data_IF_939917818698
#
_entry.id   IF_939917818698
#
_cell.length_a   1.000
_cell.length_b   1.000
_cell.length_c   1.000
_cell.angle_alpha   90.00
_cell.angle_beta   90.00
_cell.angle_gamma   90.00
#
_symmetry.space_group_name_H-M   'P 1'
#
loop_
_entity.id
_entity.type
_entity.pdbx_description
1 polymer ?
#
# COMPACT_ATOMS: atom_id res chain seq x y z
N UNK A 1 -10.87 77.11 -14.90
CA UNK A 1 -11.38 77.06 -12.73
C UNK A 1 -11.39 75.38 -13.28
N UNK A 2 -10.31 74.41 -13.31
CA UNK A 2 -10.66 73.08 -12.44
C UNK A 2 -10.42 72.77 -11.56
N UNK A 3 -11.54 71.83 -10.72
CA UNK A 3 -11.13 71.39 -9.59
C UNK A 3 -10.52 69.95 -9.97
N UNK A 4 -9.32 69.67 -9.33
CA UNK A 4 -8.84 68.79 -9.51
C UNK A 4 -9.33 67.71 -8.02
N UNK A 5 -10.07 66.55 -7.93
CA UNK A 5 -10.90 65.95 -6.96
C UNK A 5 -9.62 64.95 -6.81
N UNK A 6 -8.83 64.87 -5.62
CA UNK A 6 -7.83 64.19 -5.35
C UNK A 6 -8.58 63.36 -5.01
N UNK A 7 -8.38 61.63 -5.66
CA UNK A 7 -8.85 60.70 -5.43
C UNK A 7 -7.87 59.89 -4.30
N UNK A 8 -8.29 59.99 -3.43
CA UNK A 8 -6.99 59.08 -2.70
C UNK A 8 -6.92 57.58 -3.08
N UNK A 9 -6.00 57.28 -3.34
CA UNK A 9 -5.56 56.04 -3.77
C UNK A 9 -5.17 55.37 -2.28
N UNK A 10 -6.90 54.14 -2.08
CA UNK A 10 -6.73 52.94 -0.87
C UNK A 10 -5.37 52.27 -1.84
N UNK A 11 -4.38 51.93 -0.61
CA UNK A 11 -3.49 51.26 -0.92
C UNK A 11 -2.69 50.71 0.83
N UNK A 12 -2.50 49.34 0.92
CA UNK A 12 -1.89 48.98 2.00
C UNK A 12 -0.93 49.67 2.48
N UNK A 13 -0.65 49.68 3.70
CA UNK A 13 0.75 49.74 4.12
C UNK A 13 1.39 48.80 4.42
N UNK A 14 2.97 48.43 4.56
CA UNK A 14 3.90 47.94 4.62
C UNK A 14 3.85 46.82 5.59
N UNK A 15 3.27 47.80 6.19
CA UNK A 15 3.03 47.27 7.95
C UNK A 15 1.91 45.99 7.70
N UNK A 16 0.44 46.81 7.01
CA UNK A 16 -0.63 46.07 6.88
C UNK A 16 0.03 44.30 5.93
N UNK A 17 0.79 44.33 4.92
CA UNK A 17 0.77 43.31 4.27
C UNK A 17 1.86 42.60 5.33
N UNK A 18 2.61 43.13 5.95
CA UNK A 18 3.33 42.24 6.75
C UNK A 18 2.55 41.47 7.77
N UNK A 19 2.08 42.11 8.10
CA UNK A 19 1.16 41.48 9.62
C UNK A 19 -0.04 40.35 9.07
N UNK A 20 -0.46 40.50 7.71
CA UNK A 20 -1.54 39.64 7.13
C UNK A 20 -0.63 38.84 6.56
N UNK A 21 0.64 38.51 6.13
CA UNK A 21 1.39 37.58 5.72
C UNK A 21 2.09 36.84 6.61
N UNK A 22 2.51 37.44 8.03
CA UNK A 22 2.60 37.10 8.87
C UNK A 22 1.39 35.81 9.34
N UNK A 23 0.34 36.20 9.93
CA UNK A 23 -0.78 35.43 9.96
C UNK A 23 -0.68 34.35 9.12
N UNK A 24 -1.23 34.62 8.10
CA UNK A 24 -1.59 33.80 7.28
C UNK A 24 -0.23 32.23 7.00
N UNK A 25 1.02 32.83 7.17
CA UNK A 25 2.25 31.84 7.25
C UNK A 25 1.93 31.28 8.67
N UNK A 26 1.73 31.92 9.70
CA UNK A 26 1.38 30.74 11.01
C UNK A 26 0.33 29.88 10.76
N UNK A 27 -1.00 30.53 10.74
CA UNK A 27 -2.13 29.55 10.10
C UNK A 27 -1.49 28.43 9.19
N UNK A 28 -1.04 28.44 8.26
CA UNK A 28 -0.79 27.79 7.10
C UNK A 28 0.25 26.53 7.37
N UNK A 29 1.44 26.79 8.53
CA UNK A 29 2.45 26.15 8.85
C UNK A 29 1.55 25.24 9.91
N UNK A 30 0.41 25.21 10.54
CA UNK A 30 -0.29 24.43 11.05
C UNK A 30 -1.26 23.40 10.82
N UNK A 31 -1.74 24.35 9.56
CA UNK A 31 -2.83 23.82 8.84
C UNK A 31 -2.65 22.78 7.87
N UNK A 32 -1.53 23.21 6.91
CA UNK A 32 -0.97 22.47 5.95
C UNK A 32 -0.69 20.99 6.22
N UNK A 33 0.47 20.68 6.86
CA UNK A 33 0.71 19.57 7.60
C UNK A 33 -0.79 18.71 7.61
N UNK A 34 -1.55 19.54 8.19
CA UNK A 34 -2.56 18.27 9.14
C UNK A 34 -3.43 18.06 7.70
N UNK A 35 -3.64 18.73 6.66
CA UNK A 35 -4.87 18.66 5.67
C UNK A 35 -4.15 17.22 4.69
N UNK A 36 -2.52 17.40 4.69
CA UNK A 36 -1.65 16.81 3.73
C UNK A 36 -2.05 15.29 4.61
N UNK A 37 -2.09 14.94 5.30
CA UNK A 37 -1.45 13.81 6.79
C UNK A 37 -3.12 13.59 6.43
N UNK A 38 -4.30 14.19 6.52
CA UNK A 38 -5.95 13.62 6.34
C UNK A 38 -5.95 13.01 4.86
N UNK A 39 -5.47 13.87 4.18
CA UNK A 39 -5.42 13.45 2.50
C UNK A 39 -4.85 12.29 2.08
N UNK A 40 -3.31 11.95 2.42
CA UNK A 40 -2.74 11.06 2.54
C UNK A 40 -3.42 9.66 3.00
N UNK A 41 -3.79 10.02 4.26
CA UNK A 41 -5.05 8.87 4.92
C UNK A 41 -6.27 8.41 4.55
N UNK A 42 -6.71 9.39 3.40
CA UNK A 42 -7.54 9.23 2.60
C UNK A 42 -7.46 8.33 1.48
N UNK A 43 -6.61 8.49 0.63
CA UNK A 43 -6.20 8.00 -0.44
C UNK A 43 -5.87 6.26 0.13
N UNK A 44 -5.13 6.28 0.95
CA UNK A 44 -4.81 4.88 1.60
C UNK A 44 -5.71 3.68 1.37
N UNK A 45 -6.56 4.00 2.20
CA UNK A 45 -8.28 4.01 2.52
C UNK A 45 -8.83 3.52 1.43
N UNK A 46 -8.51 4.38 0.72
CA UNK A 46 -9.80 4.26 -0.91
C UNK A 46 -8.82 3.23 -1.70
N UNK A 47 -7.74 3.14 -1.93
CA UNK A 47 -6.44 2.23 -2.32
C UNK A 47 -6.89 0.74 -1.81
N UNK A 48 -6.61 0.47 -0.41
CA UNK A 48 -6.79 -0.46 0.48
C UNK A 48 -7.88 -1.54 -0.11
N UNK A 49 -8.81 -0.77 0.14
CA UNK A 49 -10.22 -1.22 -0.01
C UNK A 49 -10.31 -1.95 -1.53
N UNK A 50 -9.68 -0.98 -2.43
CA UNK A 50 -9.81 -1.46 -3.99
C UNK A 50 -9.22 -2.36 -4.34
N UNK A 51 -7.86 -2.78 -3.64
CA UNK A 51 -7.24 -3.60 -3.98
C UNK A 51 -7.61 -4.54 -3.39
N UNK A 52 -8.33 -4.90 -1.74
CA UNK A 52 -8.73 -5.86 -1.61
C UNK A 52 -10.10 -6.58 -2.34
N UNK A 53 -10.73 -5.50 -2.89
CA UNK A 53 -11.90 -5.85 -3.39
C UNK A 53 -11.39 -6.73 -5.17
N UNK A 54 -10.73 -5.83 -5.40
CA UNK A 54 -9.74 -6.26 -6.76
C UNK A 54 -9.35 -8.15 -7.00
N UNK A 55 -8.47 -8.07 -5.56
CA UNK A 55 -8.22 -9.74 -5.50
C UNK A 55 -9.26 -10.24 -5.02
N UNK A 56 -9.90 -10.20 -4.49
CA UNK A 56 -11.42 -10.64 -4.27
C UNK A 56 -12.21 -11.82 -5.24
N UNK A 57 -12.56 -10.24 -6.16
CA UNK A 57 -13.06 -10.30 -7.35
C UNK A 57 -12.27 -11.51 -8.35
N UNK A 58 -10.87 -10.98 -8.45
CA UNK A 58 -10.44 -11.84 -9.59
C UNK A 58 -10.17 -13.09 -8.68
N UNK A 59 -10.39 -13.98 -7.62
CA UNK A 59 -10.22 -15.07 -6.86
C UNK A 59 -11.82 -15.35 -7.27
N UNK A 60 -13.21 -14.90 -7.06
CA UNK A 60 -14.20 -15.32 -7.61
C UNK A 60 -14.22 -15.97 -9.29
N UNK A 61 -13.67 -14.80 -10.18
CA UNK A 61 -13.54 -15.20 -11.50
C UNK A 61 -12.94 -16.79 -11.78
N UNK A 62 -11.54 -16.35 -11.56
CA UNK A 62 -11.19 -17.77 -11.32
C UNK A 62 -11.90 -19.05 -10.67
N UNK A 63 -12.21 -19.10 -9.52
CA UNK A 63 -13.26 -20.28 -9.71
C UNK A 63 -14.38 -20.11 -10.11
N UNK A 64 -14.95 -19.54 -10.83
CA UNK A 64 -15.55 -19.67 -12.01
C UNK A 64 -15.65 -20.79 -13.09
N UNK A 65 -14.30 -20.35 -13.62
CA UNK A 65 -13.12 -20.75 -14.51
C UNK A 65 -12.66 -22.45 -14.35
N UNK A 66 -12.00 -22.31 -13.45
CA UNK A 66 -11.44 -23.50 -12.75
C UNK A 66 -12.37 -24.40 -11.77
N UNK A 67 -13.08 -23.80 -10.92
CA UNK A 67 -13.55 -24.33 -10.00
C UNK A 67 -13.14 -24.41 -8.60
N UNK A 68 -13.55 -24.82 -7.82
CA UNK A 68 -13.43 -24.59 -6.20
C UNK A 68 -11.57 -24.67 -6.36
N UNK A 69 -11.65 -23.61 -5.53
CA UNK A 69 -9.64 -23.35 -5.36
C UNK A 69 -9.08 -24.51 -4.66
N UNK A 70 -9.70 -25.65 -4.02
CA UNK A 70 -8.93 -26.96 -3.49
C UNK A 70 -8.67 -27.77 -4.18
N UNK A 71 -9.28 -27.53 -5.95
CA UNK A 71 -8.64 -28.61 -7.38
C UNK A 71 -7.64 -28.12 -7.92
N UNK A 72 -7.18 -26.49 -7.86
CA UNK A 72 -6.02 -25.89 -8.16
C UNK A 72 -4.66 -26.76 -7.50
N UNK A 73 -3.36 -26.08 -8.74
CA UNK A 73 -2.82 -26.87 -8.86
C UNK A 73 -1.82 -26.11 -7.14
N UNK A 74 -0.91 -26.81 -6.81
CA UNK A 74 -0.64 -26.37 -5.17
C UNK A 74 1.02 -25.70 -5.79
N UNK A 75 0.86 -23.85 -5.32
CA UNK A 75 1.67 -23.40 -5.87
C UNK A 75 2.96 -23.80 -5.06
N UNK A 76 4.06 -24.05 -5.64
CA UNK A 76 5.65 -23.79 -4.67
C UNK A 76 6.62 -22.87 -5.06
N UNK A 77 7.28 -23.21 -3.92
CA UNK A 77 8.30 -21.64 -4.41
C UNK A 77 8.97 -22.18 -6.08
N UNK A 78 9.36 -20.98 -6.17
CA UNK A 78 9.87 -20.91 -7.74
C UNK A 78 11.11 -22.08 -8.07
N UNK A 79 12.02 -21.71 -6.52
CA UNK A 79 13.45 -22.16 -6.42
C UNK A 79 13.17 -24.06 -5.96
N UNK A 80 12.03 -24.87 -5.52
CA UNK A 80 11.67 -26.01 -5.24
C UNK A 80 11.65 -26.86 -6.29
N UNK A 81 12.34 -28.33 -5.92
CA UNK A 81 11.79 -29.23 -7.16
C UNK A 81 10.55 -29.73 -7.10
N UNK A 82 10.01 -29.40 -7.66
CA UNK A 82 8.46 -30.04 -8.07
C UNK A 82 7.49 -29.01 -7.52
N UNK A 83 6.17 -29.08 -8.47
CA UNK A 83 4.96 -28.02 -8.34
C UNK A 83 4.78 -27.04 -8.78
N UNK A 84 4.32 -26.27 -9.57
CA UNK A 84 3.73 -25.07 -10.28
C UNK A 84 4.72 -24.20 -9.40
N UNK A 85 5.22 -23.20 -10.24
CA UNK A 85 6.13 -21.84 -9.61
C UNK A 85 4.82 -21.17 -8.80
N UNK A 86 5.15 -20.27 -7.79
CA UNK A 86 4.09 -19.01 -7.23
C UNK A 86 3.99 -18.33 -8.00
N UNK A 87 4.67 -17.55 -8.97
CA UNK A 87 4.35 -16.69 -10.51
C UNK A 87 3.50 -17.36 -11.36
N UNK A 88 3.69 -19.00 -11.86
CA UNK A 88 2.85 -19.39 -12.64
C UNK A 88 1.99 -19.51 -12.20
N UNK A 89 1.73 -20.27 -11.16
CA UNK A 89 0.16 -20.17 -10.63
C UNK A 89 -0.51 -19.02 -10.24
N UNK A 90 0.09 -17.76 -9.84
CA UNK A 90 -0.29 -16.61 -9.66
C UNK A 90 -0.95 -16.31 -11.48
N UNK A 91 -0.08 -16.35 -12.63
CA UNK A 91 0.03 -16.19 -14.34
C UNK A 91 -1.76 -17.16 -14.76
N UNK A 92 -1.51 -18.13 -14.11
CA UNK A 92 -2.90 -19.11 -14.52
C UNK A 92 -3.76 -18.31 -14.00
N UNK A 93 -4.03 -18.97 -12.55
CA UNK A 93 -5.06 -18.45 -12.05
C UNK A 93 -6.01 -17.15 -11.55
N UNK A 94 -4.88 -15.84 -11.57
CA UNK A 94 -5.04 -14.44 -11.18
C UNK A 94 -4.91 -13.71 -11.69
N UNK A 95 -3.70 -13.83 -12.49
CA UNK A 95 -3.46 -12.59 -13.48
C UNK A 95 -4.39 -12.40 -14.68
N UNK A 96 -5.07 -13.09 -15.34
CA UNK A 96 -5.95 -13.23 -16.36
C UNK A 96 -7.45 -11.97 -15.67
N UNK A 97 -7.35 -12.19 -14.46
CA UNK A 97 -9.05 -11.39 -14.20
C UNK A 97 -8.37 -9.83 -13.47
N UNK A 98 -7.31 -9.64 -13.22
CA UNK A 98 -6.50 -8.06 -13.03
C UNK A 98 -5.95 -7.23 -13.88
N UNK A 99 -6.51 -5.99 -14.11
CA UNK A 99 -6.01 -4.92 -14.86
C UNK A 99 -4.66 -4.57 -14.11
N UNK A 100 -3.64 -5.21 -14.58
CA UNK A 100 -2.37 -4.99 -14.08
C UNK A 100 -1.63 -4.09 -15.58
N UNK A 101 -0.84 -3.41 -15.21
CA UNK A 101 0.05 -2.95 -16.02
C UNK A 101 1.42 -3.27 -16.52
N UNK A 102 1.97 -3.57 -15.74
CA UNK A 102 3.35 -4.44 -15.74
C UNK A 102 3.38 -5.54 -14.69
N UNK A 103 3.65 -6.22 -15.10
CA UNK A 103 4.05 -8.09 -13.95
C UNK A 103 5.66 -8.67 -14.17
N UNK A 104 6.73 -8.29 -13.22
CA UNK A 104 7.33 -8.51 -13.22
C UNK A 104 8.07 -10.23 -12.64
N UNK A 105 8.44 -11.23 -12.94
CA UNK A 105 8.70 -12.56 -12.32
C UNK A 105 9.44 -12.80 -11.01
N UNK A 106 10.32 -11.59 -10.67
CA UNK A 106 11.31 -11.15 -9.49
C UNK A 106 10.99 -10.18 -8.79
N UNK A 107 11.06 -10.58 -7.09
CA UNK A 107 11.17 -9.22 -6.59
C UNK A 107 11.74 -9.18 -5.18
N UNK A 108 13.19 -9.30 -4.96
CA UNK A 108 13.91 -9.61 -3.75
C UNK A 108 13.56 -8.17 -2.91
N UNK A 109 13.30 -9.02 -1.64
CA UNK A 109 13.49 -7.57 -0.65
C UNK A 109 14.25 -7.89 0.35
N UNK A 110 15.30 -8.04 0.14
CA UNK A 110 16.72 -8.45 0.80
C UNK A 110 17.04 -8.51 3.03
N UNK A 111 16.23 -7.31 3.14
CA UNK A 111 16.39 -7.27 4.41
C UNK A 111 15.15 -7.99 5.34
N UNK A 112 14.25 -8.72 4.69
CA UNK A 112 13.09 -9.75 5.40
C UNK A 112 13.36 -10.88 4.70
N UNK A 113 14.54 -11.45 3.73
CA UNK A 113 14.30 -12.23 3.55
C UNK A 113 13.36 -13.16 2.49
N UNK A 114 12.84 -12.27 1.73
CA UNK A 114 11.57 -12.09 0.85
C UNK A 114 11.45 -12.06 -0.98
N UNK A 115 11.60 -13.61 -1.51
CA UNK A 115 11.82 -13.35 -2.69
C UNK A 115 10.50 -13.91 -3.25
N UNK A 116 9.94 -13.44 -4.46
CA UNK A 116 8.46 -13.35 -5.28
C UNK A 116 8.59 -12.78 -6.81
N UNK A 117 7.25 -12.16 -6.86
CA UNK A 117 6.96 -11.58 -8.17
C UNK A 117 6.47 -9.98 -8.03
N UNK A 118 6.64 -8.75 -8.89
CA UNK A 118 6.26 -7.59 -8.67
C UNK A 118 5.03 -7.61 -9.77
N UNK A 119 4.11 -7.32 -9.14
CA UNK A 119 2.30 -6.44 -9.81
C UNK A 119 2.65 -5.12 -9.89
N UNK A 120 2.55 -4.44 -11.20
CA UNK A 120 2.19 -2.51 -10.75
C UNK A 120 0.89 -3.16 -11.41
N UNK A 121 -0.21 -1.81 -10.79
CA UNK A 121 -1.34 -1.63 -11.17
C UNK A 121 -1.47 -0.38 -12.11
N UNK A 122 -2.44 -0.19 -12.76
CA UNK A 122 -2.70 1.14 -13.98
C UNK A 122 -3.19 2.25 -12.95
N UNK A 123 -3.07 1.97 -11.80
CA UNK A 123 -3.80 2.80 -10.87
C UNK A 123 -2.50 3.39 -10.11
N UNK A 124 -1.22 3.09 -10.52
CA UNK A 124 -0.07 3.60 -9.94
C UNK A 124 0.24 2.96 -8.28
N UNK A 125 -0.38 2.19 -8.01
CA UNK A 125 -0.13 1.03 -7.01
C UNK A 125 0.71 0.11 -7.05
N UNK A 126 0.83 -0.36 -6.67
CA UNK A 126 1.50 -1.99 -6.88
C UNK A 126 1.75 -3.25 -5.57
N UNK A 127 1.88 -4.08 -5.84
CA UNK A 127 1.89 -5.42 -5.03
C UNK A 127 3.61 -5.89 -4.96
N UNK A 128 3.72 -6.46 -4.31
CA UNK A 128 4.89 -7.71 -4.48
C UNK A 128 4.52 -9.11 -3.90
N UNK A 129 4.20 -10.29 -4.53
CA UNK A 129 3.25 -11.25 -4.01
C UNK A 129 4.53 -12.79 -3.78
N UNK A 130 4.60 -13.39 -3.27
CA UNK A 130 5.09 -14.96 -3.32
C UNK A 130 5.26 -15.50 -1.80
N UNK A 131 5.72 -16.60 -1.83
CA UNK A 131 5.60 -17.64 -1.03
C UNK A 131 6.78 -17.39 0.31
N UNK A 132 6.36 -16.37 1.21
CA UNK A 132 7.54 -15.90 2.09
C UNK A 132 8.98 -17.13 2.90
N UNK A 133 9.80 -16.62 2.58
CA UNK A 133 11.35 -17.40 3.16
C UNK A 133 11.67 -16.43 4.53
N UNK A 134 11.57 -18.07 5.73
CA UNK A 134 12.43 -18.01 6.90
C UNK A 134 11.23 -18.00 8.05
N UNK A 135 10.47 -17.57 7.84
CA UNK A 135 9.23 -17.40 9.24
C UNK A 135 8.04 -17.92 9.07
N UNK A 136 7.46 -18.19 7.58
CA UNK A 136 5.88 -18.98 7.18
C UNK A 136 6.39 -19.48 5.61
N UNK A 137 5.52 -20.35 5.63
CA UNK A 137 5.71 -20.88 4.52
C UNK A 137 4.06 -20.38 3.79
N UNK A 138 3.68 -19.02 4.17
CA UNK A 138 2.37 -18.38 3.41
C UNK A 138 2.76 -17.81 2.15
N UNK A 139 1.86 -17.96 1.61
CA UNK A 139 1.48 -17.04 0.36
C UNK A 139 1.20 -15.65 0.44
N UNK A 140 2.26 -14.73 0.64
CA UNK A 140 1.94 -13.17 1.15
C UNK A 140 1.95 -12.86 0.07
N UNK A 141 1.10 -11.39 -0.16
CA UNK A 141 1.00 -10.48 -1.08
C UNK A 141 1.63 -8.84 0.06
N UNK A 142 2.13 -8.40 -0.66
CA UNK A 142 2.80 -6.64 0.20
C UNK A 142 1.91 -5.82 -0.74
N UNK A 143 0.91 -5.06 -0.98
CA UNK A 143 0.70 -4.14 -1.68
C UNK A 143 0.80 -2.96 -0.86
N UNK A 144 1.72 -2.09 -1.94
CA UNK A 144 2.20 -0.96 -1.59
C UNK A 144 1.43 0.15 -2.40
N UNK A 145 0.79 1.16 -1.23
CA UNK A 145 -0.30 2.31 -2.35
C UNK A 145 1.19 3.49 -3.25
N UNK A 146 1.62 2.95 -3.59
CA UNK A 146 2.54 3.76 -4.30
C UNK A 146 3.54 2.85 -4.81
N UNK A 147 3.82 2.61 -6.38
CA UNK A 147 4.49 1.35 -6.79
C UNK A 147 5.99 2.21 -6.70
N UNK A 148 6.09 3.61 -7.06
CA UNK A 148 7.51 4.05 -7.25
C UNK A 148 8.51 3.51 -5.59
N UNK A 149 7.81 3.24 -4.66
CA UNK A 149 7.99 2.92 -3.03
C UNK A 149 8.49 1.39 -3.31
N UNK A 150 7.84 0.17 -4.17
CA UNK A 150 8.06 -1.12 -4.14
C UNK A 150 9.24 -0.73 -5.09
N UNK A 151 9.64 -0.37 -5.98
CA UNK A 151 10.51 0.07 -6.93
C UNK A 151 11.75 0.12 -6.57
N UNK A 152 11.86 1.39 -5.80
CA UNK A 152 12.87 2.21 -4.37
C UNK A 152 13.14 1.04 -3.47
N UNK A 153 12.74 0.08 -2.93
CA UNK A 153 13.10 -1.13 -2.38
C UNK A 153 13.54 -2.18 -2.71
N UNK A 154 12.92 -2.70 -3.62
CA UNK A 154 13.91 -3.82 -4.95
C UNK A 154 14.78 -3.62 -4.85
N UNK A 155 15.57 -4.61 -4.34
CA UNK A 155 16.96 -5.11 -4.47
C UNK A 155 18.10 -4.27 -3.62
N UNK A 156 17.66 -3.28 -2.93
CA UNK A 156 18.32 -2.07 -1.89
C UNK A 156 17.53 -2.36 -0.31
N UNK A 157 18.65 -3.18 0.23
CA UNK A 157 18.16 -3.37 1.69
C UNK A 157 18.14 -2.30 2.66
N UNK A 158 19.16 -0.85 2.07
CA UNK A 158 18.83 0.06 2.86
C UNK A 158 17.78 1.06 2.78
N UNK A 159 17.23 0.95 1.73
CA UNK A 159 16.15 1.70 1.22
C UNK A 159 14.69 0.67 1.76
N UNK A 160 14.74 -0.54 2.14
CA UNK A 160 13.95 -1.28 2.44
C UNK A 160 14.24 -1.24 4.10
N UNK A 161 15.14 -0.88 4.64
CA UNK A 161 15.08 -0.56 6.42
C UNK A 161 14.32 0.59 6.52
N UNK A 162 14.17 1.33 5.44
CA UNK A 162 12.81 3.07 5.79
C UNK A 162 11.58 2.14 5.89
N UNK A 163 11.03 1.33 4.89
CA UNK A 163 9.51 1.35 5.40
C UNK A 163 9.44 0.78 6.44
N UNK A 164 7.98 1.72 6.64
CA UNK A 164 7.07 1.86 7.46
C UNK A 164 5.56 0.96 7.61
N UNK A 165 5.99 -0.65 7.81
CA UNK A 165 4.16 -1.47 7.45
C UNK A 165 3.60 -0.71 8.23
N UNK A 166 2.60 -1.10 7.95
CA UNK A 166 0.79 -0.26 7.86
C UNK A 166 0.81 1.12 7.37
N UNK A 167 2.11 1.67 6.31
CA UNK A 167 2.21 2.92 6.09
C UNK A 167 2.52 2.60 4.05
N UNK A 168 3.71 2.04 4.50
CA UNK A 168 4.00 2.29 3.13
C UNK A 168 4.00 1.20 2.23
N UNK A 169 3.51 -0.12 2.82
CA UNK A 169 3.00 -1.62 2.83
C UNK A 169 2.33 -2.08 3.89
N UNK A 170 1.26 -2.84 3.12
CA UNK A 170 0.22 -3.82 3.60
C UNK A 170 0.34 -5.25 3.74
N UNK A 171 0.22 -5.85 4.16
CA UNK A 171 0.45 -7.50 4.25
C UNK A 171 -1.22 -8.14 4.10
N UNK A 172 -1.38 -8.90 2.88
CA UNK A 172 -2.31 -10.03 2.30
C UNK A 172 -1.80 -11.02 2.48
N UNK A 173 -2.54 -12.45 3.11
CA UNK A 173 -2.47 -13.70 2.64
C UNK A 173 -3.17 -13.98 1.44
N UNK A 174 -2.90 -14.92 0.71
CA UNK A 174 -3.64 -15.91 0.18
C UNK A 174 -3.21 -16.89 1.03
N UNK A 175 -4.96 -17.85 1.32
CA UNK A 175 -4.99 -18.79 1.75
C UNK A 175 -4.90 -20.05 0.97
N UNK A 176 -4.21 -21.13 0.88
CA UNK A 176 -4.26 -22.39 0.46
C UNK A 176 -4.96 -23.35 0.84
N UNK A 177 -5.34 -23.25 2.56
CA UNK A 177 -5.63 -24.16 3.47
C UNK A 177 -6.93 -24.23 3.58
N UNK A 178 -7.80 -24.30 4.70
CA UNK A 178 -9.00 -24.23 5.32
C UNK A 178 -8.93 -22.52 5.03
N UNK A 179 -10.42 -22.20 4.64
CA UNK A 179 -10.96 -20.83 4.18
C UNK A 179 -9.81 -20.11 3.05
N UNK A 180 -9.18 -20.78 1.93
CA UNK A 180 -9.20 -20.57 0.81
C UNK A 180 -9.79 -18.65 0.02
N UNK A 181 -8.73 -18.04 -0.55
CA UNK A 181 -8.52 -17.07 -0.87
C UNK A 181 -7.81 -15.79 -0.46
N UNK A 182 -8.38 -14.50 -0.63
CA UNK A 182 -7.47 -13.54 -0.23
C UNK A 182 -8.44 -12.69 0.61
N UNK A 183 -7.11 -11.99 1.84
CA UNK A 183 -7.67 -11.86 3.16
C UNK A 183 -6.56 -10.65 3.97
N UNK A 184 -6.49 -9.74 4.80
CA UNK A 184 -5.50 -9.34 4.99
C UNK A 184 -5.14 -10.38 6.11
N UNK A 185 -3.59 -9.91 6.33
CA UNK A 185 -2.59 -11.24 7.77
C UNK A 185 -3.19 -10.95 8.46
N UNK A 186 -3.26 -12.31 9.13
CA UNK A 186 -4.62 -12.64 10.17
C UNK A 186 -3.33 -12.69 11.68
N UNK A 187 -3.36 -11.36 12.32
CA UNK A 187 -2.73 -11.19 12.96
C UNK A 187 -3.17 -9.58 13.71
N UNK A 188 -3.20 -9.70 15.12
CA UNK A 188 -3.54 -7.86 15.27
C UNK A 188 -1.99 -7.51 15.90
N UNK A 189 -0.74 -7.78 15.55
CA UNK A 189 0.15 -7.17 15.29
C UNK A 189 0.25 -5.71 14.55
N UNK A 190 -0.11 -4.63 15.03
CA UNK A 190 0.12 -2.92 14.48
C UNK A 190 0.85 -2.09 15.06
N UNK A 191 2.26 -1.73 15.15
CA UNK A 191 2.61 -1.23 15.54
C UNK A 191 3.51 -0.16 15.04
N UNK A 192 4.28 1.10 15.14
CA UNK A 192 4.97 1.69 14.72
C UNK A 192 6.14 1.27 14.41
N UNK A 193 7.30 0.71 13.23
CA UNK A 193 8.46 0.10 13.40
C UNK A 193 9.05 0.19 11.85
N UNK A 194 10.07 0.64 11.43
CA UNK A 194 10.54 0.31 10.17
C UNK A 194 11.82 -0.61 9.76
N UNK A 195 11.80 -1.50 8.75
CA UNK A 195 12.32 -2.00 8.40
C UNK A 195 13.21 -3.42 9.00
N UNK A 196 12.44 -3.83 10.29
CA UNK A 196 12.95 -4.61 10.75
C UNK A 196 13.05 -6.05 9.75
N UNK A 197 13.92 -7.41 9.98
CA UNK A 197 14.04 -8.64 10.04
C UNK A 197 12.52 -9.19 10.00
N UNK A 198 12.06 -10.27 8.99
CA UNK A 198 11.27 -11.05 10.01
C UNK A 198 9.42 -10.24 9.01
N UNK A 199 9.29 -9.15 8.17
CA UNK A 199 7.93 -8.53 8.24
C UNK A 199 7.41 -8.39 9.26
N UNK A 200 7.49 -7.07 10.23
CA UNK A 200 6.75 -7.07 11.69
C UNK A 200 5.13 -6.06 11.25
N UNK A 201 4.75 -6.05 12.01
CA UNK A 201 3.88 -5.28 12.21
C UNK A 201 2.33 -6.04 10.99
N UNK A 202 1.89 -7.08 11.31
CA UNK A 202 1.78 -7.99 9.84
C UNK A 202 0.44 -7.07 9.81
N UNK A 203 -0.62 -7.09 11.07
CA UNK A 203 -1.64 -6.69 11.53
C UNK A 203 -2.41 -5.78 10.75
N UNK A 204 -2.19 -4.52 10.77
CA UNK A 204 -2.04 -3.21 10.32
C UNK A 204 -3.33 -3.27 8.94
N UNK A 205 -3.39 -4.05 8.29
CA UNK A 205 -4.27 -3.95 7.29
C UNK A 205 -5.36 -4.84 7.63
N UNK A 206 -5.54 -6.12 8.29
CA UNK A 206 -6.42 -6.42 9.50
C UNK A 206 -7.19 -5.44 9.78
N UNK A 207 -6.35 -4.57 11.09
CA UNK A 207 -7.23 -3.51 11.58
C UNK A 207 -8.12 -2.60 11.14
N UNK A 208 -7.43 -1.71 9.88
CA UNK A 208 -8.42 -1.52 9.11
C UNK A 208 -9.60 -1.79 8.50
N UNK A 209 -9.28 -3.16 7.78
CA UNK A 209 -10.46 -3.71 7.58
C UNK A 209 -11.27 -4.05 8.43
N UNK A 210 -10.93 -4.29 9.96
CA UNK A 210 -12.29 -4.28 11.08
C UNK A 210 -13.19 -3.14 11.19
N UNK A 211 -11.91 -1.85 10.67
CA UNK A 211 -12.31 -0.63 11.21
C UNK A 211 -13.16 0.23 9.92
N UNK A 212 -13.95 -1.03 9.04
CA UNK A 212 -14.57 -0.70 7.70
C UNK A 212 -13.63 -0.17 6.25
N UNK A 213 -12.08 -0.57 6.21
CA UNK A 213 -11.34 -0.12 5.36
C UNK A 213 -11.00 1.56 5.93
N UNK A 214 -11.57 2.26 7.03
CA UNK A 214 -11.26 3.28 7.67
C UNK A 214 -10.03 2.94 8.59
N UNK A 215 -8.98 3.91 8.46
CA UNK A 215 -7.39 4.09 10.05
C UNK A 215 -8.45 4.89 10.88
N UNK A 216 -8.09 4.14 11.97
CA UNK A 216 -8.68 4.45 12.92
C UNK A 216 -8.29 5.88 13.59
N UNK A 217 -8.57 6.59 14.80
CA UNK A 217 -8.17 7.61 14.93
C UNK A 217 -6.85 7.38 16.23
N UNK A 218 -7.06 6.29 16.91
CA UNK A 218 -5.58 5.68 17.75
C UNK A 218 -4.72 4.86 16.62
N UNK A 219 -4.78 4.78 15.77
CA UNK A 219 -3.88 4.42 14.82
C UNK A 219 -2.76 4.48 14.82
N UNK A 220 -1.68 3.15 15.17
CA UNK A 220 -0.41 3.73 15.90
C UNK A 220 0.62 4.21 15.00
N UNK A 221 0.45 4.13 13.96
CA UNK A 221 1.29 4.97 12.71
C UNK A 221 1.17 6.19 11.93
N UNK A 222 1.53 7.39 11.80
CA UNK A 222 1.74 8.23 11.19
C UNK A 222 2.00 8.77 9.70
N UNK A 223 0.63 9.20 9.19
CA UNK A 223 1.19 9.28 7.56
C UNK A 223 1.50 10.61 7.47
#
# INVERSE_FOLDING_TARGET
MIDYLNKRKLAFTLAEVLITLGIIGVVAAITLPTIIAKSKKRVVETQLKEYYSMMNQAFKLAENDYGDMGGWDSPARTDKLGGTGDYEWFQTYIQPYLKSSTVKNSFHLWCVWYDGFAIEFINGTAASCGIAEGFSNDFLCMFYPKAEKMKEVQDNSTQAQKLVPGKDYFIFKINLDDNKGFQPYDSDECYATTGTRWLPARGCARLIQKNNWTIPSNYPIKF
#
